data_IF_661890408770
#
_entry.id   IF_661890408770
#
_cell.length_a   1.000
_cell.length_b   1.000
_cell.length_c   1.000
_cell.angle_alpha   90.00
_cell.angle_beta   90.00
_cell.angle_gamma   90.00
#
_symmetry.space_group_name_H-M   'P 1'
#
loop_
_entity.id
_entity.type
_entity.pdbx_description
1 polymer ?
#
# COMPACT_ATOMS: atom_id res chain seq x y z
N UNK A 1 -30.46 -11.37 24.18
CA UNK A 1 -29.60 -11.21 24.79
C UNK A 1 -29.38 -10.55 26.04
N UNK A 2 -28.96 -10.97 26.83
CA UNK A 2 -28.97 -10.54 28.33
C UNK A 2 -27.25 -9.70 28.38
N UNK A 3 -27.26 -8.31 29.18
CA UNK A 3 -25.34 -8.27 28.60
C UNK A 3 -24.71 -8.96 29.84
N UNK A 4 -24.96 -10.34 30.68
CA UNK A 4 -24.11 -10.99 30.81
C UNK A 4 -23.92 -11.54 29.72
N UNK A 5 -24.41 -12.20 28.93
CA UNK A 5 -24.11 -13.25 27.65
C UNK A 5 -23.43 -12.53 26.63
N UNK A 6 -23.32 -10.92 26.71
CA UNK A 6 -21.98 -10.68 25.42
C UNK A 6 -21.02 -10.33 26.29
N UNK A 7 -20.80 -10.00 28.09
CA UNK A 7 -19.55 -10.26 29.06
C UNK A 7 -18.97 -11.35 28.45
N UNK A 8 -20.23 -12.57 28.51
CA UNK A 8 -18.99 -13.95 28.52
C UNK A 8 -18.59 -14.50 27.25
N UNK A 9 -19.31 -13.53 26.27
CA UNK A 9 -18.87 -13.97 24.67
C UNK A 9 -17.00 -12.79 24.42
N UNK A 10 -17.11 -11.61 25.11
CA UNK A 10 -16.14 -11.44 25.01
C UNK A 10 -14.94 -12.11 26.02
N UNK A 11 -14.90 -12.68 27.25
CA UNK A 11 -14.20 -13.28 28.00
C UNK A 11 -13.77 -14.12 26.82
N UNK A 12 -14.43 -15.04 26.28
CA UNK A 12 -14.02 -16.65 25.79
C UNK A 12 -13.26 -16.18 24.40
N UNK A 13 -13.67 -15.20 23.59
CA UNK A 13 -12.86 -14.41 23.04
C UNK A 13 -11.88 -13.98 23.35
N UNK A 14 -11.21 -13.36 24.20
CA UNK A 14 -10.53 -13.08 24.73
C UNK A 14 -9.31 -13.86 25.33
N UNK A 15 -9.76 -15.23 25.75
CA UNK A 15 -8.80 -15.95 25.80
C UNK A 15 -8.70 -16.96 25.19
N UNK A 16 -9.19 -17.35 23.97
CA UNK A 16 -9.10 -17.67 22.27
C UNK A 16 -8.21 -16.74 21.85
N UNK A 17 -7.81 -16.22 22.12
CA UNK A 17 -6.93 -14.75 20.98
C UNK A 17 -5.76 -15.09 21.59
N UNK A 18 -5.91 -14.92 23.28
CA UNK A 18 -4.40 -15.13 24.02
C UNK A 18 -3.66 -16.60 23.40
N UNK A 19 -4.62 -18.12 23.86
CA UNK A 19 -4.09 -19.11 23.85
C UNK A 19 -3.84 -19.38 22.24
N UNK A 20 -4.15 -19.33 20.97
CA UNK A 20 -4.15 -19.00 19.53
C UNK A 20 -2.76 -18.06 19.36
N UNK A 21 -2.27 -17.23 20.13
CA UNK A 21 -0.76 -16.61 19.83
C UNK A 21 -1.35 -15.35 18.49
N UNK A 22 -2.59 -14.73 18.47
CA UNK A 22 -3.33 -14.22 17.44
C UNK A 22 -2.69 -12.92 17.25
N UNK A 23 -1.98 -12.42 18.48
CA UNK A 23 -1.39 -10.94 18.47
C UNK A 23 -0.26 -11.17 18.33
N UNK A 24 0.53 -12.26 18.27
CA UNK A 24 2.10 -12.32 17.82
C UNK A 24 1.83 -12.43 16.24
N UNK A 25 1.00 -13.18 15.69
CA UNK A 25 0.12 -13.55 14.30
C UNK A 25 0.36 -11.59 13.84
N UNK A 26 -0.55 -11.39 13.93
CA UNK A 26 -1.29 -9.73 14.20
C UNK A 26 -0.15 -9.17 14.07
N UNK A 27 0.49 -9.03 14.80
CA UNK A 27 1.91 -8.60 14.73
C UNK A 27 2.87 -8.15 14.01
N UNK A 28 2.68 -9.55 13.35
CA UNK A 28 3.68 -9.81 12.01
C UNK A 28 3.16 -9.26 10.95
N UNK A 29 1.94 -9.25 10.47
CA UNK A 29 1.25 -8.39 9.68
C UNK A 29 1.36 -7.55 9.47
N UNK A 30 1.00 -6.53 11.01
CA UNK A 30 1.41 -5.31 10.56
C UNK A 30 2.96 -4.78 10.38
N UNK A 31 3.91 -5.64 10.94
CA UNK A 31 5.41 -5.51 10.81
C UNK A 31 5.45 -5.61 9.43
N UNK A 32 5.25 -7.08 8.65
CA UNK A 32 5.80 -6.95 7.27
C UNK A 32 4.87 -5.52 6.26
N UNK A 33 3.88 -5.23 6.88
CA UNK A 33 3.27 -4.19 5.95
C UNK A 33 4.13 -2.65 6.30
N UNK A 34 4.58 -2.39 7.35
CA UNK A 34 5.65 -1.52 7.78
C UNK A 34 6.94 -1.85 7.20
N UNK A 35 7.39 -2.71 7.25
CA UNK A 35 8.43 -2.70 6.51
C UNK A 35 8.61 -2.78 4.73
N UNK A 36 7.68 -3.26 4.32
CA UNK A 36 7.21 -2.65 2.72
C UNK A 36 7.27 -1.32 2.45
N UNK A 37 6.49 -0.49 3.14
CA UNK A 37 6.54 0.57 3.67
C UNK A 37 7.54 1.55 3.13
N UNK A 38 8.58 1.58 3.47
CA UNK A 38 9.89 2.15 2.76
C UNK A 38 10.15 2.41 1.93
N UNK A 39 10.72 1.01 1.19
CA UNK A 39 11.07 0.52 -0.01
C UNK A 39 9.80 0.99 -1.13
N UNK A 40 8.91 1.10 -0.74
CA UNK A 40 7.79 1.55 -1.34
C UNK A 40 7.85 2.97 -1.92
N UNK A 41 7.96 3.77 -0.59
CA UNK A 41 7.98 5.76 -0.76
C UNK A 41 9.49 5.46 -1.67
N UNK A 42 10.45 4.99 -1.63
CA UNK A 42 11.58 5.09 -2.39
C UNK A 42 11.70 4.42 -3.66
N UNK A 43 10.47 3.48 -3.94
CA UNK A 43 10.17 3.08 -5.24
C UNK A 43 9.62 4.28 -6.24
N UNK A 44 8.53 4.89 -5.11
CA UNK A 44 7.44 5.84 -5.82
C UNK A 44 8.13 7.10 -6.46
N UNK A 45 9.15 7.58 -5.57
CA UNK A 45 9.65 8.75 -5.44
C UNK A 45 11.03 8.30 -6.55
N UNK A 46 11.71 7.15 -6.76
CA UNK A 46 12.45 6.77 -7.93
C UNK A 46 11.54 7.01 -9.06
N UNK A 47 10.39 6.61 -8.94
CA UNK A 47 9.48 6.04 -10.38
C UNK A 47 8.99 7.66 -10.80
N UNK A 48 9.07 8.84 -10.13
CA UNK A 48 8.57 10.13 -10.43
C UNK A 48 9.64 10.84 -10.70
N UNK A 49 11.15 10.16 -9.99
CA UNK A 49 12.11 11.47 -11.19
C UNK A 49 12.45 10.96 -11.84
N UNK A 50 12.18 9.58 -12.68
CA UNK A 50 12.17 8.67 -13.83
C UNK A 50 11.28 9.50 -14.71
N UNK A 51 10.66 10.05 -14.74
CA UNK A 51 9.34 10.40 -15.58
C UNK A 51 9.27 12.06 -15.58
N UNK A 52 9.72 12.76 -14.14
CA UNK A 52 9.25 14.40 -14.01
C UNK A 52 10.98 14.80 -14.20
N UNK A 53 10.82 15.76 -14.51
CA UNK A 53 12.18 16.73 -14.09
C UNK A 53 12.42 17.44 -12.57
N UNK A 54 13.68 16.83 -12.26
CA UNK A 54 13.77 17.01 -10.84
C UNK A 54 13.57 18.45 -10.25
N UNK A 55 13.59 20.10 -11.57
CA UNK A 55 13.37 21.04 -11.24
C UNK A 55 11.93 21.24 -10.72
N UNK A 56 10.89 20.35 -11.29
CA UNK A 56 9.59 20.50 -10.83
C UNK A 56 9.22 19.99 -9.91
N UNK A 57 10.33 18.65 -9.43
CA UNK A 57 9.48 18.40 -8.26
C UNK A 57 9.95 18.93 -7.06
N UNK A 58 11.05 19.24 -7.02
CA UNK A 58 11.62 20.88 -5.74
C UNK A 58 10.34 22.05 -6.12
N UNK A 59 9.75 22.05 -6.74
CA UNK A 59 9.09 23.02 -6.77
C UNK A 59 7.87 22.51 -6.30
N UNK A 60 7.14 21.63 -6.36
CA UNK A 60 5.95 20.96 -6.06
C UNK A 60 6.26 20.18 -4.49
N UNK A 61 7.41 19.87 -4.18
CA UNK A 61 7.57 19.29 -3.06
C UNK A 61 7.75 20.70 -1.80
N UNK A 62 8.20 21.82 -2.46
CA UNK A 62 8.92 23.50 -1.55
C UNK A 62 7.20 23.87 -1.63
N UNK A 63 6.68 23.42 -2.52
CA UNK A 63 4.74 23.98 -2.67
C UNK A 63 4.15 23.58 -1.22
N UNK A 64 4.51 21.92 -1.31
CA UNK A 64 4.08 21.33 0.41
C UNK A 64 4.54 21.28 1.58
N UNK A 65 5.88 22.26 1.52
CA UNK A 65 7.09 22.14 2.62
C UNK A 65 6.08 23.30 3.42
N UNK A 66 4.86 23.96 3.57
CA UNK A 66 4.69 24.99 3.86
C UNK A 66 3.14 24.08 5.04
N UNK A 67 3.22 23.02 4.61
CA UNK A 67 1.92 21.94 5.51
C UNK A 67 2.91 20.94 5.83
N UNK A 68 3.73 20.35 6.06
CA UNK A 68 4.44 18.98 6.18
C UNK A 68 5.54 19.28 7.20
N UNK A 69 5.71 18.34 8.01
CA UNK A 69 6.84 18.34 9.44
C UNK A 69 7.94 18.53 8.46
N UNK A 70 8.63 18.88 9.26
CA UNK A 70 10.51 19.49 8.85
C UNK A 70 10.95 18.10 9.06
N UNK A 71 10.49 16.87 9.34
CA UNK A 71 11.38 15.59 9.03
C UNK A 71 10.75 15.15 7.99
N UNK A 72 9.52 15.87 7.45
CA UNK A 72 9.06 14.73 6.02
C UNK A 72 9.84 15.36 4.97
N UNK A 73 10.13 16.71 4.73
CA UNK A 73 10.28 17.13 4.17
C UNK A 73 12.07 17.38 3.86
N UNK A 74 12.44 17.48 4.98
CA UNK A 74 13.50 16.95 5.10
C UNK A 74 14.37 15.43 4.48
N UNK A 75 13.19 13.85 4.52
CA UNK A 75 13.40 12.77 4.08
C UNK A 75 13.41 12.81 2.20
N UNK A 76 12.40 13.77 2.31
CA UNK A 76 12.20 14.47 0.89
C UNK A 76 13.22 14.44 -0.22
N UNK A 77 13.58 15.82 0.31
CA UNK A 77 15.05 16.37 0.24
C UNK A 77 16.32 15.73 -0.16
N UNK A 78 16.37 15.09 0.81
CA UNK A 78 17.37 13.91 0.68
C UNK A 78 17.41 12.57 -0.27
N UNK A 79 16.33 12.12 -0.61
CA UNK A 79 15.85 11.64 -1.63
C UNK A 79 16.08 11.98 -3.04
N UNK A 80 15.73 13.37 -3.47
CA UNK A 80 15.80 13.97 -4.42
C UNK A 80 17.05 14.12 -4.78
N UNK A 81 17.84 14.91 -3.52
CA UNK A 81 19.40 15.24 -3.75
C UNK A 81 20.37 13.79 -4.05
N UNK A 82 19.94 12.15 -3.84
CA UNK A 82 20.56 11.16 -3.99
C UNK A 82 20.04 11.04 -5.33
N UNK A 83 18.71 11.15 -5.85
CA UNK A 83 18.30 11.26 -7.35
C UNK A 83 19.39 12.20 -8.25
N UNK A 84 19.45 13.35 -7.93
CA UNK A 84 20.34 14.14 -9.16
C UNK A 84 21.93 13.59 -9.07
N UNK A 85 22.19 13.42 -8.15
CA UNK A 85 23.64 13.08 -8.22
C UNK A 85 23.99 11.07 -8.69
N UNK A 86 22.99 10.95 -9.09
CA UNK A 86 22.88 8.72 -9.32
C UNK A 86 23.40 8.92 -10.91
N UNK A 87 23.95 8.19 -10.98
CA UNK A 87 23.87 7.96 -12.51
C UNK A 87 22.36 7.20 -13.34
N UNK A 88 21.65 7.35 -13.79
CA UNK A 88 20.97 6.51 -14.49
C UNK A 88 20.76 5.02 -14.42
N UNK A 89 22.28 3.97 -14.53
CA UNK A 89 22.06 2.72 -14.15
C UNK A 89 21.89 2.87 -12.89
N UNK A 90 22.58 3.34 -11.71
CA UNK A 90 22.82 3.58 -10.52
C UNK A 90 20.68 3.48 -9.80
N UNK A 91 20.44 4.73 -10.68
CA UNK A 91 18.89 4.54 -10.03
C UNK A 91 18.09 3.37 -10.70
N UNK A 92 18.17 2.75 -12.10
CA UNK A 92 17.73 1.70 -12.48
C UNK A 92 17.61 0.39 -11.41
N UNK A 93 19.05 -0.06 -10.98
CA UNK A 93 18.97 -1.08 -9.68
C UNK A 93 18.23 -0.85 -8.52
N UNK A 94 18.44 0.54 -7.79
CA UNK A 94 17.88 1.28 -6.76
C UNK A 94 16.47 0.96 -6.82
N UNK A 95 15.76 1.46 -8.13
CA UNK A 95 14.13 1.07 -8.38
C UNK A 95 14.07 -0.07 -7.98
N UNK A 96 14.43 -1.17 -9.00
CA UNK A 96 14.34 -2.49 -8.91
C UNK A 96 14.79 -3.09 -7.21
N UNK A 97 15.58 -3.17 -6.37
CA UNK A 97 15.94 -3.47 -5.51
C UNK A 97 14.74 -2.65 -4.40
N UNK A 98 14.56 -1.53 -4.62
CA UNK A 98 13.41 -0.86 -3.86
C UNK A 98 12.24 -1.59 -3.91
N UNK A 99 11.67 -1.86 -5.02
CA UNK A 99 10.74 -3.11 -5.40
C UNK A 99 10.73 -4.14 -4.80
N UNK A 100 11.64 -4.95 -5.22
CA UNK A 100 11.76 -5.84 -4.67
C UNK A 100 11.96 -6.32 -3.15
N UNK A 101 12.16 -5.19 -2.33
CA UNK A 101 11.91 -5.54 -1.11
C UNK A 101 10.67 -5.19 -0.48
N UNK A 102 10.18 -4.11 -1.07
CA UNK A 102 8.50 -3.78 -1.14
C UNK A 102 7.66 -5.12 -1.21
N UNK A 103 8.10 -5.79 -2.69
CA UNK A 103 7.21 -6.89 -2.75
C UNK A 103 7.29 -8.14 -2.12
N UNK A 104 8.69 -8.69 -1.32
CA UNK A 104 9.24 -9.31 -0.29
C UNK A 104 8.28 -8.86 1.33
N UNK A 105 7.80 -7.86 1.21
CA UNK A 105 7.71 -7.63 2.45
C UNK A 105 5.95 -7.64 2.23
N UNK A 106 5.30 -6.93 1.33
CA UNK A 106 4.16 -7.13 0.84
C UNK A 106 3.77 -8.87 0.90
N UNK A 107 3.75 -9.62 0.40
CA UNK A 107 4.35 -11.27 0.26
C UNK A 107 4.07 -11.90 1.43
N UNK A 108 5.47 -11.89 2.54
CA UNK A 108 5.30 -12.16 3.80
C UNK A 108 3.74 -11.36 4.43
N UNK A 109 3.47 -10.37 4.14
CA UNK A 109 2.26 -9.78 5.29
C UNK A 109 1.32 -10.74 4.94
N UNK A 110 1.18 -10.92 3.44
CA UNK A 110 -0.07 -12.07 2.42
C UNK A 110 -0.10 -13.47 3.25
N UNK A 111 0.95 -13.30 3.23
CA UNK A 111 1.47 -14.71 4.14
C UNK A 111 1.13 -14.95 5.31
N UNK A 112 1.19 -13.59 6.21
CA UNK A 112 0.87 -14.21 7.59
C UNK A 112 -0.88 -13.46 8.05
N UNK A 113 -1.35 -13.00 6.97
CA UNK A 113 -2.80 -12.94 6.62
C UNK A 113 -3.28 -14.47 6.40
N UNK A 114 -2.52 -15.12 5.54
CA UNK A 114 -3.53 -16.26 5.38
C UNK A 114 -2.86 -17.39 6.82
N UNK A 115 -2.41 -17.08 7.38
CA UNK A 115 -1.94 -17.87 8.43
C UNK A 115 -3.01 -17.21 9.75
N UNK A 116 -2.87 -15.60 9.95
CA UNK A 116 -4.42 -15.38 10.52
C UNK A 116 -5.56 -15.93 10.26
N UNK A 117 -6.16 -15.91 9.46
CA UNK A 117 -7.42 -16.65 8.88
C UNK A 117 -7.41 -18.09 8.84
N UNK A 118 -6.32 -19.19 8.70
CA UNK A 118 -6.95 -20.18 9.43
C UNK A 118 -6.99 -20.42 10.36
N UNK A 119 -5.96 -19.63 11.45
CA UNK A 119 -6.10 -19.73 13.21
C UNK A 119 -7.40 -19.18 13.46
N UNK A 120 -8.59 -18.13 13.20
CA UNK A 120 -9.60 -17.48 13.32
C UNK A 120 -10.68 -18.17 13.00
N UNK A 121 -10.46 -19.37 11.69
CA UNK A 121 -11.03 -19.71 11.15
C UNK A 121 -11.08 -21.90 12.04
N UNK A 122 -10.31 -22.11 12.79
CA UNK A 122 -9.87 -23.60 13.72
C UNK A 122 -9.50 -24.04 11.88
N UNK A 123 -8.65 -23.84 10.70
CA UNK A 123 -8.77 -24.68 10.01
C UNK A 123 -7.37 -25.01 9.89
N UNK A 124 -6.87 -26.40 10.29
CA UNK A 124 -5.42 -26.61 9.74
C UNK A 124 -4.78 -27.05 8.50
N UNK A 125 -3.89 -26.06 7.97
CA UNK A 125 -3.50 -26.03 6.96
C UNK A 125 -2.50 -27.52 6.23
N UNK A 126 -3.91 -27.84 5.35
CA UNK A 126 -3.27 -28.78 4.50
C UNK A 126 -2.43 -28.87 3.13
N UNK A 127 -2.39 -27.70 2.50
CA UNK A 127 -1.35 -27.64 1.68
C UNK A 127 -0.26 -27.27 1.62
N UNK A 128 0.04 -28.00 0.60
CA UNK A 128 1.99 -27.78 0.82
C UNK A 128 2.51 -26.23 0.80
N UNK A 129 3.39 -26.03 1.36
CA UNK A 129 4.33 -24.76 1.31
C UNK A 129 4.14 -24.21 -0.03
N UNK A 130 4.80 -24.94 -0.88
CA UNK A 130 4.67 -24.57 -2.34
C UNK A 130 3.37 -23.63 -2.74
N UNK A 131 2.11 -24.40 -2.38
CA UNK A 131 1.07 -23.69 -2.85
C UNK A 131 0.27 -22.67 -1.65
N UNK A 132 0.78 -22.28 -0.67
CA UNK A 132 0.65 -21.36 0.46
C UNK A 132 1.26 -20.34 -0.50
N UNK A 133 2.85 -20.20 0.01
CA UNK A 133 3.25 -19.11 -0.85
C UNK A 133 3.25 -18.93 -2.49
N UNK A 134 2.63 -19.54 -3.45
CA UNK A 134 2.03 -19.08 -4.06
C UNK A 134 0.69 -18.80 -4.50
N UNK A 135 -0.21 -18.78 -3.24
CA UNK A 135 -1.34 -18.31 -3.07
C UNK A 135 -1.38 -16.96 -2.68
N UNK A 136 -0.08 -16.99 -1.27
CA UNK A 136 0.43 -15.74 -0.84
C UNK A 136 0.74 -14.30 -2.28
N UNK A 137 1.44 -14.89 -3.02
CA UNK A 137 2.16 -14.02 -4.28
C UNK A 137 0.90 -13.56 -5.15
N UNK A 138 0.40 -14.69 -5.25
CA UNK A 138 -1.26 -14.02 -6.36
C UNK A 138 -2.15 -13.54 -5.36
N UNK A 139 -2.37 -13.31 -4.35
CA UNK A 139 -2.92 -12.06 -3.46
C UNK A 139 -2.10 -10.21 -3.04
N UNK A 140 -0.74 -11.11 -3.43
CA UNK A 140 0.16 -9.41 -3.33
C UNK A 140 -0.11 -9.49 -4.70
N UNK A 141 0.30 -10.03 -5.77
CA UNK A 141 0.23 -9.58 -7.10
C UNK A 141 -0.97 -8.95 -7.37
N UNK A 142 -2.13 -9.34 -7.02
CA UNK A 142 -3.95 -9.24 -7.35
C UNK A 142 -4.00 -7.38 -6.42
N UNK A 143 -3.27 -7.67 -5.21
CA UNK A 143 -3.45 -6.03 -4.45
C UNK A 143 -1.99 -4.90 -5.07
N UNK A 144 -1.28 -5.48 -6.12
CA UNK A 144 -0.39 -4.54 -6.50
C UNK A 144 -1.17 -4.40 -7.60
N UNK A 145 -1.86 -4.82 -8.66
CA UNK A 145 -2.76 -4.49 -9.63
C UNK A 145 -3.37 -3.21 -9.34
N UNK A 146 -4.61 -3.66 -7.96
CA UNK A 146 -5.37 -3.03 -7.67
C UNK A 146 -4.81 -1.54 -7.29
N UNK A 147 -3.98 -1.55 -7.29
CA UNK A 147 -3.19 -0.25 -6.45
C UNK A 147 -2.37 0.38 -7.58
N UNK A 148 -2.10 0.09 -8.78
CA UNK A 148 -1.62 0.85 -9.86
C UNK A 148 -2.67 1.03 -10.93
N UNK A 149 -4.09 0.09 -10.73
CA UNK A 149 -5.65 0.97 -11.20
C UNK A 149 -5.60 1.96 -10.15
N UNK A 150 -5.62 1.79 -9.04
CA UNK A 150 -5.92 2.96 -8.26
C UNK A 150 -5.01 4.51 -8.42
N UNK A 151 -4.07 4.05 -9.01
CA UNK A 151 -2.86 5.18 -9.02
C UNK A 151 -2.94 5.66 -10.29
N UNK A 152 -3.49 5.09 -11.59
CA UNK A 152 -3.41 5.36 -12.79
C UNK A 152 -5.30 5.97 -12.84
N UNK A 153 -6.12 5.80 -11.69
CA UNK A 153 -7.53 6.16 -11.44
C UNK A 153 -7.22 7.84 -11.13
N UNK A 154 -6.61 7.79 -10.10
CA UNK A 154 -6.08 9.56 -9.46
C UNK A 154 -5.71 9.98 -10.51
N UNK A 155 -4.13 9.65 -10.60
CA UNK A 155 -3.44 10.20 -12.06
C UNK A 155 -4.49 11.02 -13.18
N UNK A 156 -5.37 10.13 -13.30
CA UNK A 156 -6.16 10.57 -14.75
C UNK A 156 -7.19 11.64 -14.64
N UNK A 157 -7.55 11.54 -13.01
CA UNK A 157 -8.86 12.48 -12.50
C UNK A 157 -7.99 13.88 -12.37
N UNK A 158 -6.76 13.60 -11.72
CA UNK A 158 -6.12 14.86 -11.52
C UNK A 158 -5.45 15.57 -12.88
N UNK A 159 -5.32 15.06 -14.19
CA UNK A 159 -5.02 15.53 -15.43
C UNK A 159 -6.27 15.61 -16.36
N UNK A 160 -6.92 15.67 -15.95
CA UNK A 160 -8.68 16.04 -16.32
C UNK A 160 -9.32 17.36 -15.63
N UNK A 161 -8.84 17.48 -14.60
CA UNK A 161 -9.08 19.13 -13.96
C UNK A 161 -8.16 19.73 -14.63
N UNK A 162 -6.70 20.15 -14.90
CA UNK A 162 -6.04 20.41 -15.96
C UNK A 162 -6.52 20.18 -17.38
N UNK A 163 -7.10 20.10 -17.84
CA UNK A 163 -7.29 20.05 -19.25
C UNK A 163 -8.43 20.82 -19.47
N UNK A 164 -9.44 20.73 -18.46
CA UNK A 164 -10.88 21.99 -18.07
C UNK A 164 -11.11 22.80 -17.08
N UNK A 165 -10.48 23.62 -17.13
CA UNK A 165 -10.35 24.98 -16.06
C UNK A 165 -11.59 25.73 -16.30
N UNK A 166 -12.81 24.84 -15.86
CA UNK A 166 -14.16 25.51 -15.27
C UNK A 166 -15.06 24.55 -15.48
N UNK A 167 -15.22 23.50 -15.31
CA UNK A 167 -16.25 22.40 -14.76
C UNK A 167 -16.88 22.57 -13.72
N UNK A 168 -18.43 22.84 -13.34
CA UNK A 168 -18.75 22.56 -12.21
C UNK A 168 -18.06 21.47 -11.21
N UNK A 169 -17.83 21.90 -9.82
CA UNK A 169 -17.10 20.79 -9.15
C UNK A 169 -18.57 19.59 -8.72
N UNK A 170 -19.51 19.12 -9.27
CA UNK A 170 -20.50 18.67 -9.43
C UNK A 170 -20.29 16.90 -10.52
N UNK A 171 -19.76 17.88 -11.75
CA UNK A 171 -18.85 17.26 -12.75
C UNK A 171 -17.92 16.55 -11.88
N UNK A 172 -17.22 17.16 -11.57
CA UNK A 172 -15.53 16.20 -11.24
C UNK A 172 -15.84 15.36 -9.93
N UNK A 173 -16.77 15.33 -9.31
CA UNK A 173 -17.62 14.72 -7.96
C UNK A 173 -18.06 13.50 -8.50
N UNK A 174 -19.00 13.74 -9.99
CA UNK A 174 -19.69 12.21 -10.12
C UNK A 174 -18.42 11.47 -11.45
N UNK A 175 -17.87 12.30 -12.04
CA UNK A 175 -16.35 11.53 -12.53
C UNK A 175 -15.60 10.92 -11.45
N UNK A 176 -15.52 11.47 -10.29
CA UNK A 176 -14.75 10.35 -9.26
C UNK A 176 -15.78 9.48 -8.68
N UNK A 177 -16.82 9.22 -8.51
CA UNK A 177 -17.23 8.51 -7.76
C UNK A 177 -17.61 7.45 -9.20
N UNK A 178 -17.81 7.64 -10.37
CA UNK A 178 -17.93 6.94 -11.54
C UNK A 178 -16.40 5.99 -11.73
N UNK A 179 -15.42 6.74 -11.42
CA UNK A 179 -14.01 5.74 -11.68
C UNK A 179 -13.71 4.99 -10.40
N UNK A 180 -14.24 5.50 -9.14
CA UNK A 180 -14.16 4.44 -8.22
C UNK A 180 -15.43 3.26 -8.46
N UNK A 181 -16.45 3.56 -9.07
CA UNK A 181 -17.35 2.40 -8.97
C UNK A 181 -17.08 1.54 -9.92
N UNK A 182 -16.41 2.17 -11.35
CA UNK A 182 -15.42 0.94 -11.97
C UNK A 182 -14.53 0.49 -11.42
N UNK A 183 -13.35 0.77 -10.96
CA UNK A 183 -12.60 0.02 -9.91
C UNK A 183 -13.41 -0.75 -8.93
N UNK A 184 -14.44 -0.90 -8.27
CA UNK A 184 -15.13 -2.00 -7.33
C UNK A 184 -15.76 -2.68 -8.28
N UNK A 185 -15.97 -2.71 -9.19
CA UNK A 185 -16.60 -3.29 -10.61
C UNK A 185 -16.18 -4.10 -11.14
N UNK A 186 -14.24 -3.96 -11.59
CA UNK A 186 -13.48 -4.56 -11.89
C UNK A 186 -12.70 -5.41 -11.40
N UNK A 187 -13.18 -5.10 -9.66
CA UNK A 187 -12.12 -5.87 -8.60
C UNK A 187 -13.38 -7.02 -7.91
N UNK A 188 -14.40 -7.39 -8.74
CA UNK A 188 -15.86 -8.55 -8.45
C UNK A 188 -15.76 -8.88 -9.83
N UNK A 189 -15.38 -8.30 -11.04
CA UNK A 189 -15.33 -9.49 -12.10
C UNK A 189 -14.40 -10.32 -12.73
#
# INVERSE_FOLDING_TARGET
MSRAAWSEILVRTFRETSDDNISLVAAGVAYYGFLALVPLLGAAILSYGLVADPQDIVHHVTSMSEVLPDQAAKLIGEQLLNLEQTSAQRKGFGLFLALALALFGARNGAASIITALNIAYEVEETRGFLWVNALAFLITAGAVCVGIVAVIAIASLGHLEDLLPGLPQTVLVVGKVLSYVCLVLAAHG
#
